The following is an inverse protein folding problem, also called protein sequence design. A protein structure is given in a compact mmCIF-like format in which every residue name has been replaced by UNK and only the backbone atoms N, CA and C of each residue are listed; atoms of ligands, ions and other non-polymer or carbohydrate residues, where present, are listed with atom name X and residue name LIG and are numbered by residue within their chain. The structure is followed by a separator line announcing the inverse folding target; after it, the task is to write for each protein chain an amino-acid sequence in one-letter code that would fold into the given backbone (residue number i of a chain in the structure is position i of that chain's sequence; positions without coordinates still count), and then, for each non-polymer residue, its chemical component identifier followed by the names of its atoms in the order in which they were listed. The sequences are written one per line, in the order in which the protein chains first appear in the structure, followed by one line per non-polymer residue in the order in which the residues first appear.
data_IF_874709959382
#
_entry.id   IF_874709959382
#
_cell.length_a   1.000
_cell.length_b   1.000
_cell.length_c   1.000
_cell.angle_alpha   90.00
_cell.angle_beta   90.00
_cell.angle_gamma   90.00
#
_symmetry.space_group_name_H-M   'P 1'
#
loop_
_entity.id
_entity.type
_entity.pdbx_description
1 polymer ?
#
# COMPACT_ATOMS: atom_id res chain seq x y z
N UNK A 1 50.51 -7.27 -33.24
CA UNK A 1 51.71 -7.73 -33.28
C UNK A 1 52.42 -7.21 -31.76
N UNK A 2 52.84 -8.07 -30.70
CA UNK A 2 53.86 -8.42 -30.15
C UNK A 2 54.92 -7.20 -30.11
N UNK A 3 55.96 -7.08 -29.28
CA UNK A 3 56.17 -7.57 -28.16
C UNK A 3 56.40 -6.51 -26.71
N UNK A 4 56.58 -7.55 -25.62
CA UNK A 4 57.29 -7.41 -24.40
C UNK A 4 58.69 -7.33 -24.05
N UNK A 5 58.78 -6.60 -23.61
CA UNK A 5 60.18 -7.14 -22.45
C UNK A 5 60.67 -6.06 -21.40
N UNK A 6 61.08 -6.88 -20.01
CA UNK A 6 62.18 -7.63 -19.72
C UNK A 6 63.18 -6.46 -19.50
N UNK A 7 64.33 -6.52 -18.53
CA UNK A 7 64.49 -7.25 -16.99
C UNK A 7 65.62 -6.76 -15.99
N UNK A 8 64.96 -7.69 -15.06
CA UNK A 8 66.03 -7.58 -13.76
C UNK A 8 67.34 -7.15 -13.37
N UNK A 9 67.72 -6.85 -12.30
CA UNK A 9 69.16 -6.47 -11.28
C UNK A 9 68.96 -5.47 -10.31
N UNK A 10 68.83 -5.90 -9.16
CA UNK A 10 69.55 -7.07 -8.39
C UNK A 10 71.20 -6.55 -7.57
N UNK A 11 71.05 -6.85 -6.08
CA UNK A 11 72.13 -6.65 -5.16
C UNK A 11 72.89 -5.39 -5.15
N UNK A 12 73.57 -4.62 -4.11
CA UNK A 12 73.35 -4.52 -2.81
C UNK A 12 73.55 -3.51 -2.01
N UNK A 13 74.40 -3.66 -0.62
CA UNK A 13 74.66 -4.03 0.43
C UNK A 13 75.23 -3.31 1.85
N UNK A 14 75.14 -3.94 2.60
CA UNK A 14 75.88 -3.67 3.93
C UNK A 14 75.44 -2.89 4.95
N UNK A 15 75.80 -2.63 6.25
CA UNK A 15 75.17 -2.33 7.63
C UNK A 15 75.82 -0.46 8.57
N UNK A 16 75.68 -0.75 9.74
CA UNK A 16 75.02 -1.12 10.67
C UNK A 16 74.27 0.71 11.30
N UNK A 17 73.65 0.19 12.69
CA UNK A 17 72.92 0.70 13.95
C UNK A 17 73.18 1.59 14.66
N UNK A 18 72.73 3.11 14.92
CA UNK A 18 72.29 3.04 16.64
C UNK A 18 70.86 3.50 16.63
N UNK A 19 70.20 3.11 17.82
CA UNK A 19 69.19 3.30 18.24
C UNK A 19 68.36 3.85 18.09
N UNK A 20 67.15 4.19 18.17
CA UNK A 20 66.43 4.01 19.42
C UNK A 20 64.93 3.87 18.40
N UNK A 21 64.08 3.26 19.41
CA UNK A 21 62.52 3.16 19.48
C UNK A 21 61.52 3.67 20.23
N UNK A 22 60.15 4.15 19.50
CA UNK A 22 59.34 2.71 19.76
C UNK A 22 58.65 2.61 18.72
N UNK A 23 58.02 1.16 18.14
CA UNK A 23 57.02 0.21 17.89
C UNK A 23 56.28 0.45 16.67
N UNK A 24 55.68 -0.66 16.25
CA UNK A 24 55.31 -0.08 14.99
C UNK A 24 53.76 -0.47 14.65
N UNK A 25 52.86 0.03 14.21
CA UNK A 25 51.83 -0.46 13.80
C UNK A 25 51.34 -1.53 13.34
N UNK A 26 50.95 -2.94 13.39
CA UNK A 26 51.09 -4.18 13.30
C UNK A 26 49.93 -4.37 12.04
N UNK A 27 49.95 -4.54 10.77
CA UNK A 27 48.92 -4.96 9.81
C UNK A 27 48.43 -6.27 9.74
N UNK A 28 46.99 -6.62 9.78
CA UNK A 28 46.45 -7.91 9.63
C UNK A 28 45.28 -8.14 9.17
N UNK A 29 45.15 -8.57 8.16
CA UNK A 29 44.52 -8.56 6.66
C UNK A 29 43.00 -8.46 6.86
N UNK A 30 42.57 -7.83 5.48
CA UNK A 30 40.66 -8.38 5.61
C UNK A 30 40.19 -9.83 6.07
N UNK A 31 39.05 -9.16 6.55
CA UNK A 31 38.07 -10.95 6.44
C UNK A 31 36.63 -9.99 6.26
N UNK A 32 36.37 -9.89 4.45
CA UNK A 32 35.57 -9.50 4.12
C UNK A 32 34.30 -10.33 4.45
N UNK A 33 33.15 -9.74 5.34
CA UNK A 33 31.87 -10.42 5.59
C UNK A 33 30.87 -9.95 4.57
N UNK A 34 30.48 -11.43 3.70
CA UNK A 34 29.31 -11.06 2.80
C UNK A 34 28.31 -10.25 3.09
N UNK A 35 28.21 -8.92 1.97
CA UNK A 35 27.19 -7.91 2.81
C UNK A 35 25.85 -8.53 2.70
N UNK A 36 24.97 -8.34 3.98
CA UNK A 36 23.77 -8.64 4.11
C UNK A 36 23.35 -6.97 3.68
N UNK A 37 23.19 -6.75 3.03
CA UNK A 37 22.00 -5.98 2.68
C UNK A 37 21.12 -6.27 2.97
N UNK A 38 20.02 -5.88 4.00
CA UNK A 38 19.05 -6.18 4.35
C UNK A 38 18.58 -5.37 3.39
N UNK A 39 17.33 -5.83 2.52
CA UNK A 39 16.48 -4.98 1.56
C UNK A 39 16.11 -4.56 2.29
N UNK A 40 16.26 -3.02 1.90
CA UNK A 40 15.61 -1.91 2.81
C UNK A 40 14.12 -1.55 1.72
N UNK A 41 13.15 -1.96 2.01
CA UNK A 41 11.89 -1.56 1.96
C UNK A 41 11.79 -0.76 1.66
N UNK A 42 12.01 0.47 0.71
CA UNK A 42 12.24 1.56 0.83
C UNK A 42 10.51 2.04 0.36
N UNK A 43 9.46 1.84 1.64
CA UNK A 43 8.46 2.72 1.73
C UNK A 43 8.03 4.22 1.58
N UNK A 44 7.37 4.31 1.12
CA UNK A 44 6.78 5.97 1.01
C UNK A 44 5.73 6.32 2.13
N UNK A 45 5.83 5.37 2.85
CA UNK A 45 4.57 5.46 4.64
C UNK A 45 5.59 5.74 5.64
N UNK A 46 5.46 6.79 6.21
CA UNK A 46 6.49 7.36 7.81
C UNK A 46 5.77 5.98 8.46
N UNK A 47 6.84 5.34 9.47
CA UNK A 47 6.29 4.77 10.69
C UNK A 47 5.16 5.30 11.17
N UNK A 48 4.03 4.27 11.84
CA UNK A 48 2.95 4.69 12.81
C UNK A 48 3.13 4.91 14.06
N UNK A 49 2.85 6.52 14.33
CA UNK A 49 2.91 6.63 15.43
C UNK A 49 2.11 6.39 17.10
N UNK A 50 0.97 5.18 15.87
CA UNK A 50 -0.08 4.80 17.17
C UNK A 50 -0.63 3.17 16.72
N UNK A 51 0.07 2.01 17.48
CA UNK A 51 -0.84 1.27 17.42
C UNK A 51 -2.19 1.34 16.66
N UNK A 52 -3.18 2.20 17.35
CA UNK A 52 -4.21 1.86 16.83
C UNK A 52 -4.53 2.60 15.48
N UNK A 53 -3.68 3.66 14.97
CA UNK A 53 -3.57 3.94 13.32
C UNK A 53 -3.22 2.69 12.18
N UNK A 54 -2.41 1.97 13.27
CA UNK A 54 -1.73 0.54 12.35
C UNK A 54 -3.09 -0.01 12.62
N UNK A 55 -3.85 -0.84 13.04
CA UNK A 55 -4.80 -1.76 13.48
C UNK A 55 -6.01 -1.14 12.33
N UNK A 56 -6.28 -0.08 12.55
CA UNK A 56 -7.16 0.63 11.24
C UNK A 56 -6.86 1.00 9.74
N UNK A 57 -5.59 1.33 9.46
CA UNK A 57 -5.19 0.66 8.23
C UNK A 57 -5.08 -0.52 8.01
N UNK A 58 -4.45 -1.53 9.01
CA UNK A 58 -4.45 -3.01 8.43
C UNK A 58 -5.66 -3.51 8.43
N UNK A 59 -6.87 -3.39 8.98
CA UNK A 59 -9.04 -4.03 9.02
C UNK A 59 -8.90 -3.04 7.86
N UNK A 60 -8.56 -1.89 7.14
CA UNK A 60 -8.98 -1.20 6.11
C UNK A 60 -8.36 -2.24 4.60
N UNK A 61 -6.84 -2.04 4.83
CA UNK A 61 -6.21 -2.70 3.65
C UNK A 61 -7.08 -4.50 3.63
N UNK A 62 -7.22 -5.44 4.78
CA UNK A 62 -8.18 -6.32 4.55
C UNK A 62 -9.43 -6.66 4.16
N UNK A 63 -10.10 -5.55 4.55
CA UNK A 63 -11.55 -4.85 3.76
C UNK A 63 -11.75 -4.55 2.31
N UNK A 64 -10.58 -4.10 1.88
CA UNK A 64 -10.37 -3.44 0.69
C UNK A 64 -10.14 -4.67 -0.84
N UNK A 65 -9.36 -5.54 -0.36
CA UNK A 65 -9.01 -7.05 -0.43
C UNK A 65 -10.21 -7.68 -1.17
N UNK A 66 -11.34 -7.68 0.48
CA UNK A 66 -12.83 -8.56 0.21
C UNK A 66 -13.40 -7.85 -0.50
N UNK A 67 -13.04 -6.38 -1.01
CA UNK A 67 -14.40 -5.87 -1.49
C UNK A 67 -14.24 -5.90 -3.65
N UNK A 68 -13.21 -6.63 -3.96
CA UNK A 68 -13.15 -6.65 -5.62
C UNK A 68 -13.28 -5.41 -6.30
N UNK A 69 -12.83 -4.32 -5.54
CA UNK A 69 -12.82 -2.78 -6.16
C UNK A 69 -11.77 -2.20 -5.79
N UNK A 70 -10.56 -2.58 -4.33
CA UNK A 70 -9.54 -2.62 -4.65
C UNK A 70 -8.31 -3.37 -5.72
N UNK A 71 -7.73 -2.23 -6.68
CA UNK A 71 -6.87 -2.81 -7.40
C UNK A 71 -5.67 -2.37 -7.09
N UNK A 72 -5.15 -2.06 -5.55
CA UNK A 72 -3.57 -2.10 -5.26
C UNK A 72 -2.77 -1.13 -6.22
N UNK A 73 -1.69 -1.61 -6.22
CA UNK A 73 -0.50 -0.64 -7.25
C UNK A 73 -0.88 -0.40 -8.70
N UNK A 74 -1.38 0.59 -8.72
CA UNK A 74 -2.18 1.04 -9.93
C UNK A 74 -1.59 2.43 -10.06
N UNK A 75 -1.38 2.65 -11.27
CA UNK A 75 -1.16 4.17 -11.96
C UNK A 75 -1.79 5.29 -12.09
N UNK A 76 -1.78 6.28 -11.86
CA UNK A 76 -3.17 7.65 -12.68
C UNK A 76 -3.77 7.01 -13.76
N UNK A 77 -2.61 6.81 -14.36
CA UNK A 77 -2.92 6.80 -16.19
C UNK A 77 -3.44 5.47 -16.36
N UNK A 78 -3.40 3.93 -15.73
CA UNK A 78 -3.87 2.51 -15.93
C UNK A 78 -5.61 2.92 -15.10
N UNK A 79 -6.10 3.54 -14.39
CA UNK A 79 -6.93 3.74 -13.77
C UNK A 79 -8.49 5.02 -14.37
N UNK A 80 -7.19 6.10 -14.95
CA UNK A 80 -8.04 6.91 -15.80
C UNK A 80 -8.30 6.25 -17.40
N UNK A 81 -7.51 5.05 -17.86
CA UNK A 81 -7.74 4.99 -19.12
C UNK A 81 -9.02 3.50 -18.70
N UNK A 82 -8.80 2.63 -17.57
CA UNK A 82 -10.06 1.53 -17.24
C UNK A 82 -11.59 2.63 -17.08
N UNK A 83 -11.33 3.44 -15.88
CA UNK A 83 -12.51 4.77 -16.31
C UNK A 83 -12.93 5.46 -17.13
N UNK A 84 -12.22 5.53 -18.53
CA UNK A 84 -12.50 6.13 -19.11
C UNK A 84 -13.65 5.96 -20.39
N UNK A 85 -14.18 4.58 -20.47
CA UNK A 85 -14.82 3.81 -20.76
C UNK A 85 -16.69 3.94 -19.99
N UNK A 86 -16.08 3.51 -18.87
CA UNK A 86 -17.20 3.51 -17.95
C UNK A 86 -18.32 4.83 -17.59
N UNK A 87 -19.70 4.51 -17.04
CA UNK A 87 -20.18 5.34 -17.17
C UNK A 87 -19.96 5.91 -15.81
N UNK A 88 -20.99 7.63 -15.69
CA UNK A 88 -20.29 8.44 -14.64
C UNK A 88 -20.58 7.81 -13.27
N UNK A 89 -20.00 8.15 -12.49
CA UNK A 89 -19.82 7.35 -10.74
C UNK A 89 -19.29 6.23 -10.84
N UNK A 90 -18.85 5.44 -11.72
CA UNK A 90 -18.18 4.38 -11.38
C UNK A 90 -16.60 4.84 -11.59
N UNK A 91 -16.80 4.16 -9.74
CA UNK A 91 -15.13 4.50 -9.05
C UNK A 91 -14.01 3.04 -8.50
N UNK A 92 -12.94 3.46 -8.18
CA UNK A 92 -12.36 2.27 -8.07
C UNK A 92 -11.28 2.63 -6.79
N UNK A 93 -10.46 1.89 -5.86
CA UNK A 93 -9.53 2.41 -4.81
C UNK A 93 -8.36 1.36 -5.42
N UNK A 94 -7.45 2.63 -5.59
CA UNK A 94 -6.06 1.80 -5.86
C UNK A 94 -5.12 2.51 -4.86
N UNK A 95 -3.86 1.74 -4.74
CA UNK A 95 -2.48 2.81 -4.02
C UNK A 95 -2.30 4.24 -4.40
N UNK A 96 -1.91 4.95 -3.41
CA UNK A 96 -0.90 6.30 -3.86
C UNK A 96 0.46 5.48 -4.63
N UNK A 97 0.60 6.97 -4.92
CA UNK A 97 2.00 6.57 -5.14
C UNK A 97 3.05 8.25 -4.46
N UNK A 98 2.23 8.91 -3.93
CA UNK A 98 2.65 9.80 -3.36
C UNK A 98 3.30 9.53 -1.57
N UNK A 99 3.88 9.87 -1.15
CA UNK A 99 4.14 9.77 0.58
C UNK A 99 3.55 10.31 1.16
N UNK A 100 3.07 9.75 2.03
CA UNK A 100 2.21 9.00 3.20
C UNK A 100 0.61 9.03 3.45
N UNK A 101 0.20 8.85 1.86
CA UNK A 101 -0.80 8.86 2.00
C UNK A 101 -1.26 7.03 1.25
N UNK A 102 -1.42 6.24 1.55
CA UNK A 102 -2.19 5.10 1.80
C UNK A 102 -3.14 4.98 0.40
N UNK A 103 -4.15 5.19 0.22
CA UNK A 103 -5.40 5.18 -0.63
C UNK A 103 -5.59 6.24 -1.27
N UNK A 104 -5.93 6.34 -2.99
CA UNK A 104 -6.36 7.36 -4.06
C UNK A 104 -7.84 6.67 -4.65
N UNK A 105 -9.02 7.66 -4.15
CA UNK A 105 -10.40 7.21 -4.94
C UNK A 105 -9.78 7.79 -6.57
N UNK A 106 -10.25 6.55 -7.39
CA UNK A 106 -9.94 7.27 -8.75
C UNK A 106 -11.50 7.11 -9.35
N UNK A 107 -12.03 7.83 -9.95
CA UNK A 107 -13.93 8.14 -10.29
C UNK A 107 -14.27 8.55 -12.09
N UNK A 108 -15.14 8.22 -12.48
CA UNK A 108 -15.06 8.77 -13.72
C UNK A 108 -16.51 9.97 -13.47
N UNK A 109 -15.65 11.11 -13.26
CA UNK A 109 -16.54 12.64 -12.89
C UNK A 109 -17.13 12.64 -14.31
N UNK A 110 -18.45 13.57 -14.43
CA UNK A 110 -19.02 14.40 -15.51
C UNK A 110 -18.03 14.69 -17.14
N UNK A 111 -16.62 15.33 -16.62
CA UNK A 111 -15.82 15.43 -17.77
C UNK A 111 -15.10 14.54 -17.94
N UNK A 112 -14.58 13.56 -17.25
CA UNK A 112 -13.51 12.63 -17.40
C UNK A 112 -13.21 11.91 -16.09
N UNK A 113 -12.02 10.84 -16.06
CA UNK A 113 -11.81 10.38 -14.79
C UNK A 113 -10.97 11.55 -14.04
N UNK A 114 -11.15 11.84 -12.90
CA UNK A 114 -10.67 12.19 -12.08
C UNK A 114 -9.49 11.54 -10.46
N UNK A 115 -8.39 11.38 -10.08
CA UNK A 115 -8.49 10.44 -9.07
C UNK A 115 -8.06 11.90 -7.77
N UNK A 116 -8.36 11.44 -6.19
CA UNK A 116 -8.53 12.34 -4.96
C UNK A 116 -8.04 11.25 -4.18
N UNK A 117 -6.81 11.67 -3.64
CA UNK A 117 -6.48 10.90 -2.29
C UNK A 117 -7.30 11.04 -1.15
N UNK A 118 -7.26 9.82 -0.32
CA UNK A 118 -7.87 9.59 0.80
C UNK A 118 -6.85 9.65 1.97
N UNK A 119 -6.72 10.78 2.22
CA UNK A 119 -5.86 11.14 3.61
C UNK A 119 -6.11 10.72 4.72
N UNK A 120 -5.40 9.92 5.94
CA UNK A 120 -5.31 9.43 6.77
C UNK A 120 -5.14 10.49 8.47
N UNK A 121 -5.85 10.95 8.99
CA UNK A 121 -5.04 11.92 10.24
C UNK A 121 -5.83 11.44 11.68
N UNK A 122 -5.28 11.49 12.40
CA UNK A 122 -6.48 11.38 13.75
C UNK A 122 -7.04 10.26 13.51
N UNK A 123 -6.57 9.14 13.34
CA UNK A 123 -7.64 7.87 13.23
C UNK A 123 -8.81 8.14 12.31
N UNK A 124 -8.53 9.27 11.57
CA UNK A 124 -9.74 8.99 10.35
C UNK A 124 -9.65 9.59 9.12
N UNK A 125 -10.12 9.29 8.38
CA UNK A 125 -10.30 9.18 6.55
C UNK A 125 -10.79 10.49 6.20
N UNK A 126 -10.45 11.36 5.07
CA UNK A 126 -10.71 12.59 4.49
C UNK A 126 -10.45 12.22 2.76
N UNK A 127 -11.18 12.30 2.11
CA UNK A 127 -11.05 13.35 0.65
C UNK A 127 -10.35 14.61 0.91
N UNK A 128 -9.26 14.42 -0.23
CA UNK A 128 -8.18 15.70 -0.25
C UNK A 128 -9.39 17.11 -1.01
N UNK A 129 -9.23 18.15 -0.18
CA UNK A 129 -9.68 19.13 -0.18
C UNK A 129 -11.35 18.82 0.46
N UNK A 130 -11.73 18.01 1.25
CA UNK A 130 -13.00 17.43 1.42
C UNK A 130 -12.63 18.33 3.27
N UNK A 131 -13.61 18.85 3.85
CA UNK A 131 -14.05 19.27 5.38
C UNK A 131 -14.51 18.08 6.50
N UNK A 132 -15.13 17.08 5.70
CA UNK A 132 -15.76 15.62 6.13
C UNK A 132 -14.39 14.57 6.84
N UNK A 133 -14.60 14.26 7.73
CA UNK A 133 -13.66 13.10 8.07
C UNK A 133 -14.50 11.61 8.80
N UNK A 134 -14.53 10.60 8.56
CA UNK A 134 -14.90 9.49 8.77
C UNK A 134 -14.21 8.83 9.53
N UNK A 135 -14.34 7.61 10.35
CA UNK A 135 -13.70 6.28 11.18
C UNK A 135 -13.36 5.39 10.04
N UNK A 136 -13.95 4.99 9.19
CA UNK A 136 -14.06 4.24 8.11
C UNK A 136 -14.10 4.48 6.76
N UNK A 137 -12.60 3.74 5.85
CA UNK A 137 -12.84 4.45 4.06
C UNK A 137 -14.17 3.81 3.81
N UNK A 138 -14.92 2.51 4.13
CA UNK A 138 -15.99 2.48 3.54
C UNK A 138 -17.57 3.29 3.69
N UNK A 139 -17.76 3.66 5.15
CA UNK A 139 -18.21 4.93 5.23
C UNK A 139 -18.26 6.22 4.29
N UNK A 140 -16.93 6.44 4.62
CA UNK A 140 -16.64 7.70 3.42
C UNK A 140 -16.91 7.55 1.95
N UNK A 141 -16.77 6.02 1.69
CA UNK A 141 -17.68 5.68 0.38
C UNK A 141 -18.83 5.70 0.22
N UNK A 142 -19.40 5.05 1.25
CA UNK A 142 -20.98 5.35 1.25
C UNK A 142 -21.43 6.54 1.32
N UNK A 143 -20.90 7.43 1.98
CA UNK A 143 -21.38 9.08 2.19
C UNK A 143 -21.28 9.41 0.55
N UNK A 144 -20.38 9.69 -0.18
CA UNK A 144 -19.73 10.10 -1.32
C UNK A 144 -21.08 8.96 -2.34
N UNK A 145 -21.60 7.90 -2.18
CA UNK A 145 -22.67 7.05 -2.96
C UNK A 145 -23.85 7.49 -2.65
N UNK A 146 -24.54 7.88 -1.10
CA UNK A 146 -25.54 8.32 -1.18
C UNK A 146 -25.77 10.10 -1.15
N UNK A 147 -24.96 10.65 -1.65
CA UNK A 147 -24.97 12.16 -1.70
C UNK A 147 -25.27 12.27 -3.18
N UNK A 148 -26.51 12.38 -4.00
CA UNK A 148 -26.56 12.67 -5.64
C UNK A 148 -25.67 13.57 -6.14
N UNK A 149 -25.22 14.92 -5.57
CA UNK A 149 -24.38 15.98 -5.71
C UNK A 149 -22.91 15.10 -5.33
N UNK A 150 -22.59 14.34 -5.44
CA UNK A 150 -21.00 14.08 -4.83
C UNK A 150 -20.58 12.83 -5.75
N UNK A 151 -21.42 12.37 -6.53
CA UNK A 151 -21.20 11.96 -8.26
C UNK A 151 -20.43 10.57 -7.86
N UNK A 152 -20.47 9.89 -6.71
CA UNK A 152 -20.05 8.36 -6.97
C UNK A 152 -21.21 7.56 -6.95
N UNK A 153 -21.61 6.15 -7.60
CA UNK A 153 -22.66 5.35 -8.15
C UNK A 153 -22.24 3.87 -7.69
N UNK A 154 -21.09 3.54 -8.31
CA UNK A 154 -20.74 2.02 -8.29
C UNK A 154 -19.45 1.64 -8.59
N UNK A 155 -19.08 0.69 -7.39
CA UNK A 155 -17.75 0.21 -7.74
C UNK A 155 -17.37 -0.53 -9.20
N UNK A 156 -15.88 -0.29 -9.48
CA UNK A 156 -15.40 -0.85 -10.85
C UNK A 156 -14.55 -2.13 -9.78
N UNK A 157 -15.69 -3.10 -10.01
CA UNK A 157 -14.62 -4.64 -9.91
C UNK A 157 -13.83 -5.03 -10.67
N UNK A 158 -12.68 -6.03 -10.19
CA UNK A 158 -11.66 -6.87 -10.92
C UNK A 158 -12.00 -7.62 -11.95
N UNK A 159 -13.25 -8.16 -11.16
CA UNK A 159 -14.28 -9.07 -11.42
C UNK A 159 -15.25 -8.57 -11.93
N UNK A 160 -16.20 -8.73 -13.31
CA UNK A 160 -17.63 -8.58 -13.39
C UNK A 160 -18.50 -9.09 -12.61
N UNK A 161 -18.44 -10.17 -12.49
CA UNK A 161 -19.35 -10.63 -12.18
C UNK A 161 -18.95 -11.19 -10.71
N UNK A 162 -19.99 -11.23 -9.80
CA UNK A 162 -19.78 -11.35 -8.03
C UNK A 162 -20.44 -13.00 -7.75
N UNK A 163 -19.57 -13.33 -7.08
CA UNK A 163 -19.64 -14.86 -6.98
C UNK A 163 -21.57 -14.63 -5.96
N UNK A 164 -22.15 -15.67 -6.07
CA UNK A 164 -23.79 -15.72 -5.01
C UNK A 164 -23.63 -15.73 -3.65
N UNK A 165 -21.69 -16.21 -3.67
CA UNK A 165 -22.02 -15.69 -1.45
C UNK A 165 -22.24 -14.00 -1.43
N UNK A 166 -20.79 -13.67 -2.55
CA UNK A 166 -20.79 -12.35 -2.12
C UNK A 166 -21.86 -10.93 -2.22
N UNK A 167 -22.96 -11.53 -3.37
CA UNK A 167 -24.17 -10.96 -3.93
C UNK A 167 -25.38 -11.38 -2.15
N UNK A 168 -25.13 -12.46 -1.74
CA UNK A 168 -25.92 -12.71 -0.63
C UNK A 168 -25.48 -11.95 0.51
N UNK A 169 -24.58 -12.30 0.84
CA UNK A 169 -23.16 -11.12 1.71
C UNK A 169 -23.87 -9.85 1.61
N UNK A 170 -23.73 -8.65 0.55
CA UNK A 170 -23.88 -7.36 0.39
C UNK A 170 -25.77 -7.70 0.81
N UNK A 171 -26.91 -8.46 0.05
CA UNK A 171 -28.19 -8.38 0.34
C UNK A 171 -28.14 -8.79 2.00
N UNK A 172 -27.75 -9.50 2.63
CA UNK A 172 -27.99 -9.76 3.95
C UNK A 172 -27.21 -8.16 4.59
N UNK A 173 -26.65 -7.80 4.29
CA UNK A 173 -25.39 -6.86 5.54
C UNK A 173 -26.63 -5.53 5.19
N UNK A 174 -27.30 -4.94 3.64
CA UNK A 174 -28.35 -4.36 3.18
C UNK A 174 -29.56 -4.46 4.37
N UNK A 175 -30.29 -5.88 4.84
CA UNK A 175 -31.08 -5.89 5.42
C UNK A 175 -31.06 -5.98 6.76
N UNK A 176 -29.82 -6.15 7.50
CA UNK A 176 -29.54 -6.09 8.84
C UNK A 176 -28.77 -5.04 9.57
N UNK A 177 -28.27 -3.82 8.53
CA UNK A 177 -27.79 -2.53 8.74
C UNK A 177 -26.66 -2.60 9.74
N UNK A 178 -25.60 -3.93 9.14
CA UNK A 178 -24.47 -4.67 10.10
C UNK A 178 -24.23 -4.35 11.18
N UNK A 179 -25.53 -4.68 11.95
CA UNK A 179 -25.80 -4.50 12.92
C UNK A 179 -25.92 -6.17 14.33
N UNK A 180 -26.99 -6.41 13.64
CA UNK A 180 -27.68 -7.74 13.85
C UNK A 180 -27.31 -8.92 13.30
N UNK A 181 -25.65 -8.87 12.69
CA UNK A 181 -25.07 -10.15 12.02
C UNK A 181 -25.04 -11.43 12.94
N UNK A 182 -24.46 -10.91 13.99
CA UNK A 182 -24.59 -12.00 15.34
C UNK A 182 -25.82 -12.84 15.72
N UNK A 183 -27.28 -12.27 15.41
CA UNK A 183 -28.29 -13.28 15.49
C UNK A 183 -29.00 -13.99 14.34
N UNK A 184 -28.32 -13.72 12.67
CA UNK A 184 -28.64 -14.54 12.21
C UNK A 184 -28.49 -16.02 12.58
N UNK A 185 -29.36 -17.11 11.87
CA UNK A 185 -28.90 -18.31 12.73
C UNK A 185 -28.12 -19.34 11.86
N UNK A 186 -27.36 -18.74 11.61
CA UNK A 186 -26.06 -19.41 10.31
C UNK A 186 -24.87 -20.41 10.94
N UNK A 187 -23.87 -21.12 10.27
CA UNK A 187 -23.05 -21.60 10.71
C UNK A 187 -22.08 -20.55 10.77
N UNK A 188 -21.18 -20.60 11.97
CA UNK A 188 -20.07 -19.17 12.26
C UNK A 188 -19.36 -18.96 10.98
N UNK A 189 -18.50 -19.81 10.48
CA UNK A 189 -17.65 -19.69 9.07
C UNK A 189 -18.46 -18.55 8.40
N UNK A 190 -19.83 -18.78 8.27
CA UNK A 190 -21.09 -17.64 7.05
C UNK A 190 -21.18 -16.39 8.32
N UNK A 191 -20.98 -16.45 9.84
CA UNK A 191 -21.48 -15.04 10.67
C UNK A 191 -19.29 -14.62 10.24
N UNK A 192 -18.50 -15.09 9.89
CA UNK A 192 -17.20 -14.77 9.86
C UNK A 192 -17.02 -14.29 8.06
N UNK A 193 -17.67 -14.78 7.41
CA UNK A 193 -17.72 -14.60 6.31
C UNK A 193 -18.60 -12.76 5.67
N UNK A 194 -19.87 -12.65 6.68
CA UNK A 194 -20.11 -11.32 7.02
C UNK A 194 -19.57 -10.63 7.60
N UNK A 195 -18.73 -10.87 8.89
CA UNK A 195 -18.07 -9.61 9.49
C UNK A 195 -16.61 -9.68 8.60
N UNK A 196 -16.49 -10.08 7.72
CA UNK A 196 -15.25 -9.73 6.65
C UNK A 196 -15.19 -8.65 6.10
N UNK A 197 -16.73 -8.28 5.71
CA UNK A 197 -16.79 -7.04 5.10
C UNK A 197 -18.43 -6.76 5.27
N UNK A 198 -18.16 -6.02 6.49
CA UNK A 198 -20.06 -5.44 6.81
C UNK A 198 -20.26 -3.96 6.29
N UNK A 199 -20.01 -4.23 4.74
CA UNK A 199 -20.75 -3.20 4.07
C UNK A 199 -21.40 -3.12 2.92
N UNK A 200 -22.54 -2.70 2.54
CA UNK A 200 -23.35 -2.81 1.37
C UNK A 200 -23.11 -2.46 -0.06
N UNK A 201 -21.33 -2.43 -0.10
CA UNK A 201 -20.82 -1.85 -1.41
C UNK A 201 -20.53 -2.83 -2.46
#
# INVERSE_FOLDING_TARGET
MVAHSTVEGNQGTEEPQVSTEPSPAVSQSQRSRPSQQAAILQTHFRPFNFERDFKIIAKTTSMLEESGFYWGPMTVEEAHQKLKKEPVGTFLIRDSRQSDVFFTLSYKGQHGPVSVRINFKNSKFSLTGSKESFDSLFKLLEHYISSPKKGLIRPYRKEPVQTLQQLCRRRIIETCDGKDIDRIPVHPILKDFLHAFPHPL
#
